data_IF_816953892678
#
_entry.id   IF_816953892678
#
_cell.length_a   1.000
_cell.length_b   1.000
_cell.length_c   1.000
_cell.angle_alpha   90.00
_cell.angle_beta   90.00
_cell.angle_gamma   90.00
#
_symmetry.space_group_name_H-M   'P 1'
#
loop_
_entity.id
_entity.type
_entity.pdbx_description
1 polymer ?
#
# COMPACT_ATOMS: atom_id res chain seq x y z
N UNK A 1 14.80 5.53 -14.09
CA UNK A 1 15.04 4.93 -12.87
C UNK A 1 13.54 4.16 -11.82
N UNK A 2 13.52 3.07 -11.40
CA UNK A 2 12.59 2.09 -11.30
C UNK A 2 11.99 3.27 -9.69
N UNK A 3 10.85 3.58 -9.71
CA UNK A 3 10.03 4.30 -8.54
C UNK A 3 10.37 3.10 -7.63
N UNK A 4 10.21 3.98 -6.12
CA UNK A 4 11.01 4.12 -4.57
C UNK A 4 9.56 3.15 -4.35
N UNK A 5 8.48 3.41 -4.72
CA UNK A 5 7.71 2.43 -4.11
C UNK A 5 6.59 2.21 -5.27
N UNK A 6 6.42 0.92 -5.49
CA UNK A 6 5.41 0.35 -6.46
C UNK A 6 4.52 -0.50 -5.16
N UNK A 7 2.96 -0.10 -5.84
CA UNK A 7 1.97 -0.92 -5.02
C UNK A 7 1.33 -1.12 -6.87
N UNK A 8 1.17 -2.62 -6.95
CA UNK A 8 0.12 -3.15 -7.67
C UNK A 8 -0.84 -3.74 -7.23
N UNK A 9 -2.39 -3.23 -7.81
CA UNK A 9 -3.27 -4.62 -7.68
C UNK A 9 -3.33 -4.88 -6.13
N UNK A 10 -2.80 -3.86 -4.97
CA UNK A 10 -2.76 -4.80 -3.37
C UNK A 10 -4.27 -4.42 -2.95
N UNK A 11 -4.81 -5.83 -2.61
CA UNK A 11 -5.49 -5.83 -1.29
C UNK A 11 -5.49 -6.39 -0.19
N UNK A 12 -6.02 -6.08 0.84
CA UNK A 12 -5.96 -6.75 2.13
C UNK A 12 -6.93 -6.86 2.73
N UNK A 13 -7.63 -8.41 3.10
CA UNK A 13 -8.82 -8.58 4.35
C UNK A 13 -8.07 -8.76 5.45
N UNK A 14 -9.24 -8.87 6.41
CA UNK A 14 -9.13 -8.86 7.79
C UNK A 14 -10.64 -10.23 8.17
N UNK A 15 -10.24 -11.24 7.47
CA UNK A 15 -11.95 -12.22 7.60
C UNK A 15 -12.39 -12.11 6.43
N UNK A 16 -13.46 -11.88 6.29
CA UNK A 16 -14.80 -11.42 5.11
C UNK A 16 -14.33 -10.00 4.93
N UNK A 17 -14.17 -9.01 5.86
CA UNK A 17 -14.06 -7.52 5.75
C UNK A 17 -13.06 -7.13 4.71
N UNK A 18 -12.75 -6.21 3.42
CA UNK A 18 -12.32 -6.13 2.61
C UNK A 18 -12.00 -5.02 2.63
N UNK A 19 -10.69 -4.05 3.37
CA UNK A 19 -10.15 -2.74 3.88
C UNK A 19 -9.89 -2.65 3.36
N UNK A 20 -8.75 -3.01 2.24
CA UNK A 20 -7.94 -2.23 0.62
C UNK A 20 -8.07 -2.84 -0.22
N UNK A 21 -8.85 -2.65 -1.32
CA UNK A 21 -9.67 -2.38 -2.83
C UNK A 21 -8.65 -2.31 -3.69
N UNK A 22 -7.78 -2.94 -4.34
CA UNK A 22 -7.22 -2.70 -5.77
C UNK A 22 -6.14 -1.22 -5.82
N UNK A 23 -5.58 -1.34 -4.19
CA UNK A 23 -4.79 -0.05 -4.93
C UNK A 23 -3.74 -0.17 -5.71
N UNK A 24 -3.48 0.33 -6.31
CA UNK A 24 -2.42 0.82 -7.68
C UNK A 24 -1.69 2.59 -7.01
N UNK A 25 -0.51 2.37 -6.37
CA UNK A 25 0.06 3.53 -5.92
C UNK A 25 1.75 3.55 -6.56
N UNK A 26 2.65 4.42 -7.54
CA UNK A 26 3.89 4.76 -7.90
C UNK A 26 4.32 5.86 -7.29
N UNK A 27 5.63 6.00 -6.24
CA UNK A 27 6.01 6.91 -6.18
C UNK A 27 7.47 6.85 -6.25
N UNK A 28 8.02 7.90 -7.07
CA UNK A 28 9.33 8.58 -7.45
C UNK A 28 9.94 9.04 -6.09
N UNK A 29 11.59 8.91 -6.59
CA UNK A 29 12.52 9.57 -5.70
C UNK A 29 12.13 10.99 -5.22
N UNK A 30 12.41 11.40 -4.12
CA UNK A 30 11.82 13.07 -3.98
C UNK A 30 10.30 13.08 -3.86
N UNK A 31 9.14 12.57 -3.96
CA UNK A 31 7.85 13.30 -4.15
C UNK A 31 7.35 13.05 -2.61
N UNK A 32 6.31 13.22 -2.09
CA UNK A 32 5.90 13.05 -1.15
C UNK A 32 4.57 13.13 -1.05
N UNK A 33 3.89 11.63 -0.73
CA UNK A 33 2.61 11.19 -1.04
C UNK A 33 1.61 11.92 0.64
N UNK A 34 0.74 12.12 0.36
CA UNK A 34 -0.25 12.65 1.70
C UNK A 34 -1.62 11.42 1.04
N UNK A 35 -1.47 10.51 2.36
CA UNK A 35 -3.12 10.33 2.07
C UNK A 35 -3.97 10.70 3.00
N UNK A 36 -5.32 10.96 2.33
CA UNK A 36 -6.25 11.63 2.87
C UNK A 36 -7.35 10.95 2.71
N UNK A 37 -8.51 11.18 3.67
CA UNK A 37 -9.66 10.72 4.22
C UNK A 37 -10.34 10.26 5.27
N UNK A 38 -11.43 9.80 5.54
CA UNK A 38 -12.44 9.45 7.10
C UNK A 38 -11.48 8.76 7.71
N UNK A 39 -11.80 8.68 8.76
CA UNK A 39 -11.86 7.39 9.49
C UNK A 39 -12.31 6.03 9.17
N UNK A 40 -11.34 5.04 9.72
CA UNK A 40 -11.65 3.80 8.67
C UNK A 40 -11.45 3.11 7.61
N UNK A 41 -10.92 4.18 6.94
CA UNK A 41 -10.98 3.83 5.25
C UNK A 41 -9.64 3.34 4.74
N UNK A 42 -9.28 2.48 5.76
CA UNK A 42 -7.86 1.87 5.39
C UNK A 42 -6.40 2.70 5.46
N UNK A 43 -6.16 3.49 5.30
CA UNK A 43 -5.12 4.62 5.22
C UNK A 43 -3.48 4.26 6.01
N UNK A 44 -3.93 3.63 7.93
CA UNK A 44 -3.34 3.46 8.35
C UNK A 44 -2.64 1.75 8.22
N UNK A 45 -4.03 1.17 7.62
CA UNK A 45 -3.62 -0.34 7.05
C UNK A 45 -2.72 -0.16 5.73
N UNK A 46 -2.95 0.48 4.86
CA UNK A 46 -2.37 0.80 3.87
C UNK A 46 -0.66 1.09 3.84
N UNK A 47 -0.52 2.34 5.09
CA UNK A 47 0.96 2.56 5.13
C UNK A 47 1.41 1.06 5.88
N UNK A 48 1.07 0.37 6.68
CA UNK A 48 1.66 -0.39 7.50
C UNK A 48 1.93 -1.65 7.16
N UNK A 49 0.65 -1.67 5.64
CA UNK A 49 1.27 -2.53 4.31
C UNK A 49 2.37 -1.80 3.73
N UNK A 50 2.56 -1.04 3.36
CA UNK A 50 4.08 -0.36 2.52
C UNK A 50 4.92 -0.32 3.56
N UNK A 51 5.14 -0.25 5.09
CA UNK A 51 5.84 -0.64 5.76
C UNK A 51 6.34 -2.11 5.96
N UNK A 52 5.75 -2.59 5.76
CA UNK A 52 6.34 -4.54 5.91
C UNK A 52 5.50 -4.65 7.35
N UNK A 53 4.92 -3.83 8.28
CA UNK A 53 4.33 -3.96 9.55
C UNK A 53 2.51 -5.16 9.11
N UNK A 54 2.29 -5.11 8.16
CA UNK A 54 1.27 -5.91 7.90
C UNK A 54 1.38 -6.61 7.05
N UNK A 55 1.23 -8.15 6.69
CA UNK A 55 1.25 -8.61 5.47
C UNK A 55 -0.13 -8.47 4.85
N UNK A 56 0.31 -7.99 3.50
CA UNK A 56 -0.67 -7.68 2.44
C UNK A 56 -1.66 -9.14 2.15
N UNK A 57 -2.86 -9.59 2.00
CA UNK A 57 -3.29 -10.46 1.41
C UNK A 57 -3.26 -11.00 0.06
N UNK A 58 -3.02 -9.83 -0.75
CA UNK A 58 -2.24 -10.14 -2.21
C UNK A 58 -1.92 -8.89 -3.14
N UNK A 59 -1.48 -9.07 -3.81
CA UNK A 59 -0.90 -8.41 -5.21
C UNK A 59 0.19 -8.32 -4.42
N UNK A 60 1.53 -7.26 -5.29
CA UNK A 60 2.52 -6.54 -4.69
C UNK A 60 2.49 -5.38 -4.12
N UNK A 61 3.73 -5.41 -3.33
CA UNK A 61 4.29 -3.57 -2.88
C UNK A 61 5.90 -3.80 -2.43
N UNK A 62 6.43 -3.01 -3.57
CA UNK A 62 7.90 -3.08 -3.58
C UNK A 62 8.50 -1.80 -3.06
N UNK A 63 9.47 -1.79 -2.49
CA UNK A 63 9.88 -0.82 -1.55
C UNK A 63 11.89 -0.70 -2.03
N UNK A 64 12.17 -0.08 -2.86
CA UNK A 64 13.72 0.45 -3.43
C UNK A 64 13.84 -0.97 -4.31
N UNK A 65 12.95 -1.21 -4.91
CA UNK A 65 12.89 -2.95 -5.92
C UNK A 65 13.50 -3.86 -4.89
N UNK A 66 13.00 -4.34 -3.88
CA UNK A 66 13.32 -5.00 -2.50
C UNK A 66 11.90 -5.77 -2.35
N UNK A 67 11.43 -6.85 -2.36
CA UNK A 67 10.86 -7.97 -1.36
C UNK A 67 10.53 -7.52 -0.27
#
# INVERSE_FOLDING_TARGET
MPPILEVKNLYKNYGSTEVLKDINVSIEKGDFLVLVGPSGCGKSTLLNCIAGLEPITGGTCLLTGKT
#
